data_IF_114366915897
#
_entry.id   IF_114366915897
#
_cell.length_a   1.000
_cell.length_b   1.000
_cell.length_c   1.000
_cell.angle_alpha   90.00
_cell.angle_beta   90.00
_cell.angle_gamma   90.00
#
_symmetry.space_group_name_H-M   'P 1'
#
loop_
_entity.id
_entity.type
_entity.pdbx_description
1 polymer ?
#
# COMPACT_ATOMS: atom_id res chain seq x y z
N UNK A 1 -3.89 -25.21 -7.57
CA UNK A 1 -2.25 -24.86 -6.80
C UNK A 1 -2.35 -24.87 -4.99
N UNK A 2 -1.75 -25.78 -4.62
CA UNK A 2 -1.83 -25.22 -3.07
C UNK A 2 -0.88 -23.82 -2.76
N UNK A 3 -2.41 -22.92 -2.01
CA UNK A 3 -1.24 -21.97 -1.51
C UNK A 3 0.08 -22.01 -0.46
N UNK A 4 0.20 -22.97 0.17
CA UNK A 4 0.83 -23.21 1.02
C UNK A 4 1.81 -23.46 0.20
N UNK A 5 2.38 -23.98 -0.88
CA UNK A 5 3.90 -24.23 -1.73
C UNK A 5 3.87 -22.99 -2.45
N UNK A 6 3.18 -21.93 -1.88
CA UNK A 6 3.63 -20.34 -2.55
C UNK A 6 4.45 -19.38 -1.07
N UNK A 7 4.03 -20.16 -0.42
CA UNK A 7 4.18 -19.25 0.87
C UNK A 7 3.47 -18.10 1.30
N UNK A 8 2.27 -17.96 0.53
CA UNK A 8 1.17 -16.84 1.57
C UNK A 8 0.61 -17.53 1.83
N UNK A 9 0.62 -17.67 2.83
CA UNK A 9 -0.16 -17.89 4.12
C UNK A 9 -1.31 -16.92 4.65
N UNK A 10 -1.46 -15.92 4.21
CA UNK A 10 -2.52 -15.43 3.89
C UNK A 10 -3.21 -14.55 2.66
N UNK A 11 -4.31 -15.15 2.69
CA UNK A 11 -5.17 -14.85 0.91
C UNK A 11 -5.86 -13.04 1.23
N UNK A 12 -5.50 -12.79 -0.29
CA UNK A 12 -6.48 -11.04 -0.68
C UNK A 12 -8.00 -11.25 0.13
N UNK A 13 -8.23 -12.41 -0.50
CA UNK A 13 -10.15 -12.20 0.28
C UNK A 13 -10.25 -12.48 1.60
N UNK A 14 -9.29 -13.24 2.23
CA UNK A 14 -9.45 -13.10 4.04
C UNK A 14 -9.26 -11.64 4.32
N UNK A 15 -8.43 -11.27 4.15
CA UNK A 15 -8.18 -9.44 4.20
C UNK A 15 -9.59 -8.31 4.27
N UNK A 16 -9.73 -8.54 2.83
CA UNK A 16 -11.21 -8.41 2.42
C UNK A 16 -12.17 -8.84 3.61
N UNK A 17 -12.24 -9.92 4.08
CA UNK A 17 -13.38 -10.32 4.37
C UNK A 17 -13.25 -10.22 6.38
N UNK A 18 -12.07 -10.40 6.48
CA UNK A 18 -11.71 -9.43 8.09
C UNK A 18 -12.36 -7.85 7.80
N UNK A 19 -12.32 -6.66 7.31
CA UNK A 19 -12.54 -5.68 6.77
C UNK A 19 -13.61 -5.65 6.75
N UNK A 20 -14.39 -6.41 6.13
CA UNK A 20 -15.73 -6.44 5.96
C UNK A 20 -16.58 -7.03 7.30
N UNK A 21 -15.90 -7.76 7.87
CA UNK A 21 -16.63 -8.43 9.41
C UNK A 21 -16.35 -7.01 10.19
N UNK A 22 -15.02 -6.41 10.52
CA UNK A 22 -14.84 -5.85 11.45
C UNK A 22 -15.52 -4.30 11.18
N UNK A 23 -15.85 -4.24 10.17
CA UNK A 23 -16.79 -2.92 9.94
C UNK A 23 -18.61 -2.74 9.94
N UNK A 24 -18.74 -4.44 9.68
CA UNK A 24 -19.92 -4.30 9.78
C UNK A 24 -20.83 -4.78 11.05
N UNK A 25 -19.82 -4.84 12.05
CA UNK A 25 -20.22 -5.50 13.44
C UNK A 25 -19.73 -4.59 14.19
N UNK A 26 -18.82 -3.17 14.00
CA UNK A 26 -17.98 -2.33 14.86
C UNK A 26 -16.78 -2.88 15.62
N UNK A 27 -16.01 -4.26 15.38
CA UNK A 27 -15.32 -4.75 16.24
C UNK A 27 -13.75 -4.77 15.73
N UNK A 28 -13.20 -4.63 16.75
CA UNK A 28 -11.49 -4.05 16.76
C UNK A 28 -11.16 -5.55 17.38
N UNK A 29 -10.27 -6.58 16.46
CA UNK A 29 -9.04 -7.62 16.75
C UNK A 29 -7.83 -6.94 17.24
N UNK A 30 -7.39 -6.99 18.12
CA UNK A 30 -6.37 -6.67 19.15
C UNK A 30 -5.42 -7.88 18.24
N UNK A 31 -4.38 -7.67 17.68
CA UNK A 31 -3.18 -8.78 17.02
C UNK A 31 -1.82 -8.13 18.43
N UNK A 32 -1.88 -8.90 19.32
CA UNK A 32 -0.35 -8.41 20.14
C UNK A 32 0.47 -8.89 19.95
N UNK A 33 0.94 -10.01 18.95
CA UNK A 33 1.95 -10.11 18.28
C UNK A 33 2.65 -9.44 16.88
N UNK A 34 3.27 -8.35 17.19
CA UNK A 34 3.66 -7.13 16.68
C UNK A 34 3.99 -7.84 14.96
N UNK A 35 4.79 -9.00 14.88
CA UNK A 35 5.31 -9.19 13.57
C UNK A 35 3.79 -9.87 12.91
N UNK A 36 3.35 -10.52 13.53
CA UNK A 36 1.60 -10.74 13.04
C UNK A 36 0.99 -9.89 12.41
N UNK A 37 0.69 -8.96 12.84
CA UNK A 37 0.00 -7.66 13.00
C UNK A 37 0.45 -6.91 11.44
N UNK A 38 2.20 -6.41 11.81
CA UNK A 38 2.47 -6.12 10.64
C UNK A 38 2.65 -6.61 9.17
N UNK A 39 2.55 -8.01 9.37
CA UNK A 39 3.02 -8.90 8.44
C UNK A 39 1.91 -9.04 7.72
N UNK A 40 0.83 -9.12 8.50
CA UNK A 40 -0.50 -8.53 8.00
C UNK A 40 -0.95 -7.74 7.14
N UNK A 41 -0.64 -6.46 7.27
CA UNK A 41 -0.81 -5.20 6.70
C UNK A 41 0.05 -5.30 5.81
N UNK A 42 1.41 -5.63 5.54
CA UNK A 42 2.27 -5.40 4.80
C UNK A 42 1.59 -6.15 3.45
N UNK A 43 0.75 -7.50 3.53
CA UNK A 43 0.18 -8.19 2.62
C UNK A 43 -0.87 -7.58 2.06
N UNK A 44 -1.84 -6.94 3.15
CA UNK A 44 -2.89 -5.87 2.62
C UNK A 44 -2.11 -4.66 1.50
N UNK A 45 -1.31 -4.13 1.86
CA UNK A 45 -0.59 -3.29 1.07
C UNK A 45 -0.33 -3.84 -0.56
N UNK A 46 0.36 -5.17 -0.43
CA UNK A 46 0.53 -5.51 -1.52
C UNK A 46 -0.89 -5.81 -2.56
N UNK A 47 -2.10 -6.00 -2.12
CA UNK A 47 -3.42 -6.01 -2.48
C UNK A 47 -3.72 -5.24 -3.78
N UNK A 48 -3.53 -3.71 -2.27
CA UNK A 48 -4.01 -2.43 -3.45
C UNK A 48 -3.07 -2.44 -4.41
N UNK A 49 -2.14 -2.84 -4.02
CA UNK A 49 -1.43 -2.34 -5.42
C UNK A 49 -1.55 -3.39 -6.94
N UNK A 50 -2.24 -4.28 -6.92
CA UNK A 50 -2.49 -5.45 -7.74
C UNK A 50 -4.28 -4.82 -8.50
N UNK A 51 -4.99 -4.00 -7.33
CA UNK A 51 -6.15 -3.38 -7.73
C UNK A 51 -5.81 -1.80 -8.08
N UNK A 52 -6.07 -2.65 -9.83
CA UNK A 52 -6.11 -1.01 -10.40
C UNK A 52 -7.02 -0.18 -10.02
N UNK A 53 -8.41 -0.16 -9.68
CA UNK A 53 -9.93 0.51 -9.45
C UNK A 53 -10.19 1.48 -8.89
N UNK A 54 -8.59 1.98 -7.85
CA UNK A 54 -9.22 2.70 -6.90
C UNK A 54 -10.03 2.27 -5.73
N UNK A 55 -10.19 1.06 -5.97
CA UNK A 55 -11.65 0.81 -4.38
C UNK A 55 -11.91 -0.26 -4.43
N UNK A 56 -11.19 -0.75 -2.89
CA UNK A 56 -11.29 -2.58 -2.61
C UNK A 56 -12.78 -2.91 -1.79
N UNK A 57 -13.61 -3.92 -2.41
CA UNK A 57 -15.15 -3.92 -2.43
C UNK A 57 -16.15 -3.25 -2.22
N UNK A 58 -16.11 -1.87 -3.09
CA UNK A 58 -16.61 -0.65 -3.22
C UNK A 58 -16.34 0.50 -2.06
N UNK A 59 -15.27 0.22 -1.30
CA UNK A 59 -14.65 1.25 -0.53
C UNK A 59 -13.44 1.80 -0.86
N UNK A 60 -13.19 3.06 -0.61
CA UNK A 60 -12.16 3.84 -1.23
C UNK A 60 -11.10 2.86 -0.50
N UNK A 61 -9.37 2.84 -1.29
CA UNK A 61 -8.23 2.40 -0.84
C UNK A 61 -7.50 3.17 0.46
N UNK A 62 -7.84 4.85 0.60
CA UNK A 62 -7.30 4.99 1.45
C UNK A 62 -7.99 4.84 2.99
N UNK A 63 -9.40 4.15 2.86
CA UNK A 63 -10.68 4.36 4.12
C UNK A 63 -9.96 3.03 4.32
N UNK A 64 -10.23 1.61 3.48
CA UNK A 64 -9.65 0.45 3.39
C UNK A 64 -8.40 0.64 3.99
N UNK A 65 -7.51 1.14 3.83
CA UNK A 65 -6.42 0.81 4.63
C UNK A 65 -5.86 1.28 5.89
N UNK A 66 -6.30 2.77 6.35
CA UNK A 66 -6.78 3.10 7.36
C UNK A 66 -7.13 2.30 8.30
N UNK A 67 -8.78 1.81 7.80
CA UNK A 67 -9.55 1.38 8.73
C UNK A 67 -9.08 -0.24 8.92
N UNK A 68 -8.36 -0.73 8.14
CA UNK A 68 -7.88 -2.15 8.37
C UNK A 68 -6.23 -1.94 9.42
N UNK A 69 -6.30 -0.96 9.68
CA UNK A 69 -4.84 -0.41 10.18
C UNK A 69 -5.70 -0.35 12.00
N UNK A 70 -7.21 0.12 12.05
CA UNK A 70 -7.43 0.30 13.29
C UNK A 70 -7.98 -0.64 13.68
N UNK A 71 -8.57 -1.51 12.44
CA UNK A 71 -9.27 -2.92 13.31
C UNK A 71 -8.22 -3.96 13.39
N UNK A 72 -7.21 -4.06 13.13
CA UNK A 72 -5.84 -4.83 13.79
C UNK A 72 -5.15 -4.19 15.00
N UNK A 73 -5.31 -3.22 14.98
CA UNK A 73 -4.83 -2.54 16.47
C UNK A 73 -3.36 -1.80 15.92
N UNK A 74 -2.78 -1.63 14.69
CA UNK A 74 -1.85 -0.99 14.34
C UNK A 74 -1.30 0.75 14.34
N UNK A 75 -1.07 1.24 15.24
CA UNK A 75 -0.76 2.61 15.27
C UNK A 75 -0.61 3.18 14.34
N UNK A 76 -0.89 4.76 13.55
CA UNK A 76 -1.53 5.86 12.59
C UNK A 76 0.03 5.45 12.30
N UNK A 77 0.90 6.23 13.19
CA UNK A 77 2.25 6.72 12.63
C UNK A 77 3.07 5.04 12.15
N UNK A 78 2.90 3.97 12.76
CA UNK A 78 3.71 2.60 11.56
C UNK A 78 2.67 2.02 10.75
N UNK A 79 1.50 3.02 10.85
CA UNK A 79 1.05 2.44 9.35
C UNK A 79 1.42 3.73 7.89
N UNK A 80 1.69 4.73 8.65
CA UNK A 80 1.94 5.52 7.57
C UNK A 80 3.53 4.94 7.22
N UNK A 81 4.27 5.05 8.44
CA UNK A 81 5.69 4.71 7.88
C UNK A 81 5.81 3.47 6.68
N UNK A 82 4.95 2.40 7.00
CA UNK A 82 4.92 0.64 6.30
C UNK A 82 4.17 1.80 5.06
N UNK A 83 3.09 2.31 4.96
CA UNK A 83 2.45 2.89 3.58
C UNK A 83 4.17 3.91 2.53
N UNK A 84 4.50 4.55 3.27
CA UNK A 84 5.21 5.24 2.96
C UNK A 84 6.84 4.46 2.32
N UNK A 85 7.08 3.78 3.39
CA UNK A 85 8.12 2.86 2.49
C UNK A 85 7.84 1.66 1.56
N UNK A 86 6.31 1.34 1.31
CA UNK A 86 5.40 -0.04 0.15
C UNK A 86 5.56 1.22 -1.14
N UNK A 87 5.19 2.51 -0.91
CA UNK A 87 5.13 3.70 -2.07
C UNK A 87 6.67 3.56 -2.81
N UNK A 88 7.23 3.62 -1.84
CA UNK A 88 8.67 3.82 -2.41
C UNK A 88 9.49 3.02 -3.06
N UNK A 89 9.64 2.00 -2.77
CA UNK A 89 9.57 0.55 -2.60
C UNK A 89 9.24 -0.15 -4.30
N UNK A 90 7.77 0.20 -4.21
CA UNK A 90 7.20 0.38 -5.48
C UNK A 90 7.45 1.07 -6.63
N UNK A 91 7.44 2.41 -6.64
CA UNK A 91 8.00 3.74 -7.49
C UNK A 91 8.88 3.17 -7.87
N UNK A 92 10.17 2.58 -7.17
CA UNK A 92 11.54 2.44 -7.66
C UNK A 92 11.45 0.76 -8.67
N UNK A 93 10.42 -0.31 -8.12
CA UNK A 93 10.56 -1.20 -8.64
C UNK A 93 9.81 -0.77 -10.25
N UNK A 94 8.66 -0.24 -10.23
CA UNK A 94 7.55 0.15 -11.67
C UNK A 94 8.78 1.09 -12.41
N UNK A 95 9.47 2.07 -12.13
CA UNK A 95 10.65 2.29 -13.16
C UNK A 95 11.38 1.59 -13.81
N UNK A 96 12.26 0.41 -12.95
CA UNK A 96 12.99 -0.44 -13.15
C UNK A 96 12.23 -1.14 -14.38
N UNK A 97 11.27 -1.61 -13.71
CA UNK A 97 10.42 -2.41 -15.26
C UNK A 97 9.88 -1.77 -16.15
N UNK A 98 9.59 -0.72 -16.22
CA UNK A 98 9.78 0.34 -17.75
C UNK A 98 10.50 0.61 -18.24
N UNK A 99 12.14 0.44 -17.40
CA UNK A 99 13.46 0.55 -18.34
C UNK A 99 13.58 -0.65 -18.98
N UNK A 100 13.33 -1.59 -17.79
CA UNK A 100 13.33 -3.52 -18.32
C UNK A 100 12.77 -3.70 -20.20
N UNK A 101 11.55 -2.74 -19.99
CA UNK A 101 10.61 -3.18 -20.96
C UNK A 101 11.09 -2.49 -22.23
N UNK A 102 11.42 -1.40 -22.26
CA UNK A 102 11.98 -0.11 -22.65
C UNK A 102 13.70 -0.65 -23.46
N UNK A 103 13.87 -1.05 -22.98
CA UNK A 103 15.32 -2.02 -23.64
C UNK A 103 15.03 -3.03 -24.24
N UNK A 104 13.93 -3.66 -23.79
CA UNK A 104 12.94 -4.92 -24.58
C UNK A 104 12.30 -4.61 -26.40
N UNK A 105 12.42 -3.29 -26.55
CA UNK A 105 11.26 -2.81 -27.30
C UNK A 105 9.80 -3.06 -27.16
N UNK A 106 9.65 -3.24 -25.82
CA UNK A 106 8.02 -3.34 -25.40
C UNK A 106 7.50 -1.66 -25.35
N UNK A 107 7.78 -0.81 -26.16
CA UNK A 107 7.53 0.56 -25.68
C UNK A 107 5.78 0.63 -24.97
N UNK A 108 4.75 -0.12 -25.27
CA UNK A 108 3.29 -0.11 -24.48
C UNK A 108 3.58 -0.84 -23.50
N UNK A 109 4.09 -1.54 -23.55
CA UNK A 109 4.19 -2.37 -21.85
C UNK A 109 5.01 -1.51 -20.81
N UNK A 110 6.40 -0.65 -21.29
CA UNK A 110 6.73 0.03 -20.36
C UNK A 110 5.64 1.07 -19.72
N UNK A 111 5.23 1.94 -21.09
CA UNK A 111 4.32 3.03 -20.89
C UNK A 111 3.10 2.63 -19.55
N UNK A 112 2.43 1.68 -19.85
CA UNK A 112 1.93 0.89 -18.40
C UNK A 112 2.41 0.98 -17.14
N UNK A 113 3.92 0.65 -16.94
CA UNK A 113 4.23 0.66 -16.17
C UNK A 113 4.82 1.89 -15.02
N UNK A 114 4.91 2.79 -16.35
CA UNK A 114 4.96 4.00 -15.97
C UNK A 114 3.45 4.47 -15.74
N UNK A 115 2.14 4.48 -16.22
CA UNK A 115 1.04 5.07 -15.45
C UNK A 115 0.81 4.35 -14.35
N UNK A 116 1.15 3.25 -14.37
CA UNK A 116 1.04 2.70 -12.55
C UNK A 116 1.42 3.29 -11.44
N UNK A 117 2.79 4.29 -11.84
CA UNK A 117 3.70 5.04 -10.77
C UNK A 117 2.58 6.20 -10.77
N UNK A 118 2.17 6.82 -11.21
CA UNK A 118 1.35 8.30 -11.55
C UNK A 118 -0.08 7.84 -10.99
N UNK A 119 -0.07 6.72 -11.17
CA UNK A 119 -1.34 6.19 -10.38
C UNK A 119 -1.26 6.22 -8.85
N UNK A 120 -0.13 5.45 -8.25
CA UNK A 120 0.66 5.57 -6.87
C UNK A 120 0.65 6.48 -5.77
N UNK A 121 1.20 7.63 -7.08
CA UNK A 121 1.26 8.79 -6.28
C UNK A 121 0.21 9.74 -6.37
N UNK A 122 -1.06 9.80 -7.15
CA UNK A 122 -2.53 9.94 -7.13
C UNK A 122 -2.85 9.76 -5.98
N UNK A 123 -3.02 8.40 -5.65
CA UNK A 123 -3.31 7.85 -4.09
C UNK A 123 -2.55 8.33 -2.78
N UNK A 124 -1.41 8.51 -2.98
CA UNK A 124 -0.29 8.70 -2.03
C UNK A 124 0.39 9.85 -2.68
N UNK A 125 0.40 11.14 -2.58
CA UNK A 125 0.34 12.49 -2.92
C UNK A 125 1.90 12.39 -2.06
N UNK A 126 3.06 12.99 -2.74
CA UNK A 126 3.72 13.75 -1.67
C UNK A 126 3.93 14.38 -0.70
N UNK A 127 4.26 13.93 0.51
CA UNK A 127 4.15 15.13 1.60
C UNK A 127 4.33 16.25 0.76
N UNK A 128 3.73 17.80 0.45
CA UNK A 128 3.99 18.76 0.98
C UNK A 128 5.07 19.30 1.00
N UNK A 129 6.37 19.68 0.36
CA UNK A 129 7.91 19.73 0.48
C UNK A 129 7.01 21.31 1.72
N UNK A 130 6.96 21.12 2.29
CA UNK A 130 6.89 22.56 3.52
C UNK A 130 8.29 22.93 3.19
N UNK A 131 8.33 23.85 2.21
CA UNK A 131 9.76 24.99 2.11
C UNK A 131 9.60 25.63 3.63
N UNK A 132 10.40 25.24 4.54
CA UNK A 132 10.66 26.10 5.42
C UNK A 132 11.32 27.31 5.31
N UNK A 133 10.78 28.24 5.37
CA UNK A 133 11.16 29.49 5.05
C UNK A 133 11.37 30.64 6.40
N UNK A 134 12.22 29.92 7.09
CA UNK A 134 12.83 30.40 8.14
C UNK A 134 13.73 30.89 8.30
N UNK A 135 14.26 31.54 7.18
CA UNK A 135 15.45 32.34 7.14
C UNK A 135 15.39 33.20 8.45
N UNK A 136 16.36 32.46 9.37
CA UNK A 136 17.15 33.13 10.48
C UNK A 136 18.32 33.40 9.87
N UNK A 137 18.45 34.40 9.18
CA UNK A 137 19.82 35.01 9.79
C UNK A 137 20.28 35.48 10.71
N UNK A 138 21.37 34.53 10.96
CA UNK A 138 22.23 34.87 11.75
C UNK A 138 23.43 35.95 11.57
N UNK A 139 23.11 37.04 12.26
CA UNK A 139 24.15 38.20 12.10
C UNK A 139 23.65 38.93 13.17
#
# INVERSE_FOLDING_TARGET
MDRKMSGEDISTNDIVQLRHICKTYGVRTFITTANARDSLYRVQLTLFWTTVRGTINGEDVREFISGLADNIGLESANAARMISAAVAARTRSRILQAWALEVQNKHSEALVELFKVCVIHRIFPPAEIQNDETGKAGA
#
